data_IF_550131927098
#
_entry.id   IF_550131927098
#
_cell.length_a   1.000
_cell.length_b   1.000
_cell.length_c   1.000
_cell.angle_alpha   90.00
_cell.angle_beta   90.00
_cell.angle_gamma   90.00
#
_symmetry.space_group_name_H-M   'P 1'
#
loop_
_entity.id
_entity.type
_entity.pdbx_description
1 polymer ?
#
# COMPACT_ATOMS: atom_id res chain seq x y z
N UNK A 1 4.46 48.65 28.16
CA UNK A 1 5.05 47.94 26.82
C UNK A 1 5.46 46.27 26.69
N UNK A 2 4.42 45.42 26.45
CA UNK A 2 4.94 44.23 25.58
C UNK A 2 6.60 44.48 25.43
N UNK A 3 6.67 42.68 25.64
CA UNK A 3 7.85 41.83 25.07
C UNK A 3 7.13 40.08 25.28
N UNK A 4 6.09 40.00 24.25
CA UNK A 4 5.94 38.96 24.18
C UNK A 4 6.80 38.44 22.86
N UNK A 5 7.24 37.94 23.22
CA UNK A 5 8.65 37.41 21.32
C UNK A 5 9.55 36.34 22.16
N UNK A 6 9.85 35.03 22.16
CA UNK A 6 9.22 34.35 20.90
C UNK A 6 9.81 32.63 21.30
N UNK A 7 8.39 32.20 21.27
CA UNK A 7 8.81 30.34 21.49
C UNK A 7 8.28 30.09 20.56
N UNK A 8 8.49 30.04 19.65
CA UNK A 8 7.95 29.45 17.99
C UNK A 8 9.54 28.95 17.20
N UNK A 9 9.98 28.04 17.54
CA UNK A 9 11.48 28.02 17.12
C UNK A 9 11.96 26.40 17.47
N UNK A 10 11.06 25.57 18.13
CA UNK A 10 11.17 24.17 18.14
C UNK A 10 10.26 23.25 18.25
N UNK A 11 9.66 23.77 17.12
CA UNK A 11 8.52 22.55 16.60
C UNK A 11 8.27 22.19 15.13
N UNK A 12 9.96 22.18 14.85
CA UNK A 12 9.83 21.83 13.09
C UNK A 12 10.17 20.36 13.26
N UNK A 13 9.63 19.70 12.75
CA UNK A 13 9.65 18.10 12.29
C UNK A 13 10.66 17.47 12.63
N UNK A 14 10.72 16.36 14.21
CA UNK A 14 10.86 15.39 13.98
C UNK A 14 10.09 14.52 12.77
N UNK A 15 10.62 14.73 11.59
CA UNK A 15 9.76 14.39 10.37
C UNK A 15 11.62 12.89 10.10
N UNK A 16 11.11 11.89 11.28
CA UNK A 16 11.81 10.51 11.43
C UNK A 16 12.43 10.23 10.51
N UNK A 17 13.84 10.43 9.99
CA UNK A 17 14.12 9.97 9.03
C UNK A 17 14.77 8.65 9.19
N UNK A 18 13.97 7.92 9.39
CA UNK A 18 13.60 6.21 9.36
C UNK A 18 14.98 6.09 8.34
N UNK A 19 15.97 5.85 8.21
CA UNK A 19 17.16 5.54 7.50
C UNK A 19 16.67 4.69 6.76
N UNK A 20 17.02 5.20 5.49
CA UNK A 20 15.78 3.79 4.49
C UNK A 20 16.83 2.58 4.04
N UNK A 21 17.49 1.92 4.56
CA UNK A 21 18.40 0.94 4.70
C UNK A 21 17.93 0.09 4.01
N UNK A 22 16.65 -0.14 2.93
CA UNK A 22 16.69 -1.83 2.64
C UNK A 22 15.65 -1.99 2.03
N UNK A 23 14.79 -0.69 1.45
CA UNK A 23 13.60 -1.19 0.50
C UNK A 23 14.15 -1.11 -0.76
N UNK A 24 13.04 -1.97 -1.72
CA UNK A 24 14.13 -2.24 -3.07
C UNK A 24 14.76 -1.67 -3.59
N UNK A 25 14.29 -0.10 -4.01
CA UNK A 25 14.22 0.65 -4.96
C UNK A 25 14.72 1.67 -4.44
N UNK A 26 15.25 2.29 -3.25
CA UNK A 26 16.10 3.07 -2.37
C UNK A 26 14.95 4.25 -2.20
N UNK A 27 13.67 4.04 -2.88
CA UNK A 27 13.11 5.15 -2.79
C UNK A 27 11.84 5.14 -1.46
N UNK A 28 11.84 6.53 -0.88
CA UNK A 28 10.76 6.89 0.33
C UNK A 28 9.77 7.32 -0.05
N UNK A 29 8.17 6.98 0.09
CA UNK A 29 7.28 7.72 0.60
C UNK A 29 6.95 7.66 1.86
N UNK A 30 5.96 8.83 1.90
CA UNK A 30 5.44 9.38 3.47
C UNK A 30 3.92 8.78 3.49
N UNK A 31 3.58 7.93 4.61
CA UNK A 31 2.46 7.51 4.84
C UNK A 31 1.83 8.62 5.74
N UNK A 32 0.94 9.97 5.61
CA UNK A 32 0.26 10.44 6.11
C UNK A 32 -0.57 9.78 8.27
N UNK A 33 -0.80 10.59 8.56
CA UNK A 33 -1.50 10.32 10.15
C UNK A 33 -2.81 10.82 9.85
N UNK A 34 -3.93 9.89 9.94
CA UNK A 34 -4.60 10.62 9.79
C UNK A 34 -5.60 11.13 10.48
N UNK A 35 -6.27 12.54 10.68
CA UNK A 35 -6.90 12.84 11.78
C UNK A 35 -7.63 12.62 12.25
N UNK A 36 -7.79 13.08 13.77
CA UNK A 36 -8.79 12.24 14.75
C UNK A 36 -10.21 12.77 14.44
N UNK A 37 -10.65 13.55 13.80
CA UNK A 37 -11.84 14.09 13.50
C UNK A 37 -11.99 12.89 12.03
N UNK A 38 -11.48 12.27 11.25
CA UNK A 38 -11.52 12.02 9.95
C UNK A 38 -11.49 9.97 10.33
N UNK A 39 -12.45 9.51 9.45
CA UNK A 39 -12.77 8.45 9.22
C UNK A 39 -12.55 7.63 8.08
N UNK A 40 -11.62 7.08 7.62
CA UNK A 40 -11.26 6.64 6.44
C UNK A 40 -12.48 4.88 6.40
N UNK A 41 -12.89 4.85 4.76
CA UNK A 41 -14.12 3.90 4.74
C UNK A 41 -13.23 3.37 3.25
N UNK A 42 -12.89 1.63 3.68
CA UNK A 42 -12.50 0.68 2.22
C UNK A 42 -13.43 0.64 1.57
N UNK A 43 -13.75 1.92 0.46
CA UNK A 43 -15.58 1.55 -0.13
C UNK A 43 -15.02 2.32 -2.10
N UNK A 44 -13.78 2.03 -2.33
CA UNK A 44 -13.72 2.96 -2.89
C UNK A 44 -13.92 4.04 -3.85
N UNK A 45 -14.13 4.63 -2.62
CA UNK A 45 -14.70 6.42 -2.93
C UNK A 45 -13.41 7.21 -2.38
N UNK A 46 -13.30 8.79 -3.12
CA UNK A 46 -12.25 9.35 -2.68
C UNK A 46 -12.66 10.31 -1.64
N UNK A 47 -13.89 10.90 -1.12
CA UNK A 47 -14.22 11.31 -0.75
C UNK A 47 -13.57 11.58 0.98
N UNK A 48 -13.33 10.80 1.60
CA UNK A 48 -12.83 10.60 2.80
C UNK A 48 -11.18 11.36 2.95
N UNK A 49 -10.53 11.24 1.46
CA UNK A 49 -8.93 11.52 1.23
C UNK A 49 -9.45 13.14 1.48
N UNK A 50 -10.06 13.65 1.49
CA UNK A 50 -10.08 15.24 1.00
C UNK A 50 -9.10 15.99 1.88
N UNK A 51 -8.90 15.90 2.86
CA UNK A 51 -7.44 16.05 4.11
C UNK A 51 -5.89 16.02 3.62
N UNK A 52 -5.86 14.91 3.00
CA UNK A 52 -4.68 14.40 2.31
C UNK A 52 -3.70 15.98 1.69
N UNK A 53 -2.65 15.97 2.07
CA UNK A 53 -1.48 17.21 1.55
C UNK A 53 -1.28 16.67 0.32
N UNK A 54 -1.30 17.45 -1.31
CA UNK A 54 -1.56 16.80 -1.69
C UNK A 54 0.35 16.72 -2.26
N UNK A 55 0.98 17.64 -1.48
CA UNK A 55 2.71 16.93 -1.73
C UNK A 55 3.30 15.67 -1.52
N UNK A 56 2.72 14.81 -0.92
CA UNK A 56 2.82 13.28 -0.37
C UNK A 56 1.98 12.44 -1.19
N UNK A 57 0.96 12.89 -2.53
CA UNK A 57 0.89 11.94 -3.44
C UNK A 57 1.61 12.04 -4.31
N UNK A 58 2.15 10.73 -4.50
CA UNK A 58 3.30 10.00 -5.52
C UNK A 58 2.38 9.49 -7.03
N UNK A 59 2.75 9.75 -8.17
CA UNK A 59 2.24 9.37 -9.11
C UNK A 59 3.51 8.53 -10.02
N UNK A 60 3.54 8.01 -11.10
CA UNK A 60 4.47 7.44 -12.26
C UNK A 60 5.77 8.46 -12.26
N UNK A 61 6.20 9.71 -12.18
CA UNK A 61 6.78 10.58 -11.74
C UNK A 61 7.86 10.34 -10.99
N UNK A 62 7.27 9.90 -9.59
CA UNK A 62 8.00 9.51 -8.38
C UNK A 62 8.28 8.23 -8.13
N UNK A 63 7.81 7.23 -9.34
CA UNK A 63 8.07 5.82 -9.32
C UNK A 63 9.80 5.03 -9.89
N UNK A 64 9.81 3.77 -10.23
CA UNK A 64 10.85 3.44 -10.47
C UNK A 64 10.47 1.62 -11.11
N UNK A 65 10.34 2.21 -12.71
CA UNK A 65 10.14 0.69 -12.90
C UNK A 65 11.51 -0.15 -12.73
N UNK A 66 11.16 -1.42 -12.47
CA UNK A 66 12.60 -2.59 -11.81
C UNK A 66 12.76 -3.28 -12.75
N UNK A 67 11.96 -3.78 -14.04
CA UNK A 67 12.39 -4.98 -14.24
C UNK A 67 13.12 -4.62 -16.04
N UNK A 68 12.56 -3.26 -16.36
CA UNK A 68 12.45 -2.64 -17.96
C UNK A 68 13.46 -1.82 -18.31
N UNK A 69 13.57 -0.65 -17.16
CA UNK A 69 14.37 0.53 -16.69
C UNK A 69 13.62 1.28 -17.06
N UNK A 70 12.91 1.86 -17.78
CA UNK A 70 11.88 2.61 -18.25
C UNK A 70 10.58 3.18 -17.52
N UNK A 71 9.75 3.97 -17.31
CA UNK A 71 8.58 4.01 -16.63
C UNK A 71 7.24 3.88 -18.24
N UNK A 72 6.43 3.56 -18.07
CA UNK A 72 5.55 3.74 -19.07
C UNK A 72 5.34 5.49 -18.87
N UNK A 73 4.78 6.04 -20.40
CA UNK A 73 3.86 7.38 -20.35
C UNK A 73 2.97 7.13 -19.46
N UNK A 74 2.61 8.63 -19.37
CA UNK A 74 1.07 8.71 -18.80
C UNK A 74 0.07 8.69 -19.62
N UNK A 75 0.62 8.10 -20.68
CA UNK A 75 -0.55 8.32 -22.18
C UNK A 75 -1.10 6.54 -21.85
N UNK A 76 -0.47 5.75 -21.23
CA UNK A 76 -0.63 4.20 -21.30
C UNK A 76 -0.74 3.78 -19.92
N UNK A 77 0.34 4.51 -18.75
CA UNK A 77 -0.17 4.42 -17.29
C UNK A 77 -0.04 5.63 -16.60
N UNK A 78 -1.34 6.19 -16.24
CA UNK A 78 -0.88 6.77 -15.20
C UNK A 78 -1.75 6.75 -13.82
N UNK A 79 -1.09 7.01 -12.35
CA UNK A 79 -1.67 6.69 -11.67
C UNK A 79 -1.02 8.25 -10.15
N UNK A 80 -2.26 8.05 -9.05
CA UNK A 80 -2.37 8.88 -8.00
C UNK A 80 -2.38 7.98 -7.00
N UNK A 81 -1.56 7.39 -6.17
CA UNK A 81 -1.18 7.01 -4.83
C UNK A 81 -1.32 7.76 -3.72
N UNK A 82 -1.77 7.29 -2.23
CA UNK A 82 -2.39 7.91 -1.56
C UNK A 82 -2.09 6.69 -0.07
N UNK A 83 -1.12 7.08 1.00
CA UNK A 83 -0.83 5.99 1.92
C UNK A 83 -1.19 7.00 3.42
N UNK A 84 -1.95 6.34 4.39
CA UNK A 84 -2.24 6.95 5.37
C UNK A 84 -2.14 5.81 6.36
N UNK A 85 -1.64 5.94 7.83
CA UNK A 85 -2.17 5.32 9.19
C UNK A 85 -2.78 5.85 9.93
N UNK A 86 -3.24 4.95 10.99
CA UNK A 86 -3.47 5.61 12.39
C UNK A 86 -3.12 4.84 13.74
N UNK A 87 -2.89 5.25 14.70
CA UNK A 87 -2.27 4.60 16.06
C UNK A 87 -3.07 3.77 16.55
N UNK A 88 -2.05 2.90 17.49
CA UNK A 88 -2.81 1.73 18.30
C UNK A 88 -3.76 2.45 19.36
N UNK A 89 -3.92 3.49 19.79
CA UNK A 89 -4.70 4.61 20.37
C UNK A 89 -5.88 4.85 19.15
N UNK A 90 -6.23 4.20 18.89
CA UNK A 90 -7.11 4.31 17.46
C UNK A 90 -7.36 2.62 17.06
N UNK A 91 -7.57 2.59 15.39
CA UNK A 91 -7.67 1.02 15.04
C UNK A 91 -6.32 0.05 14.48
N UNK A 92 -5.53 1.26 14.56
CA UNK A 92 -4.21 0.68 14.43
C UNK A 92 -4.00 0.09 12.99
N UNK A 93 -4.39 0.59 11.86
CA UNK A 93 -4.30 0.68 10.38
C UNK A 93 -3.86 1.19 9.78
N UNK A 94 -3.07 0.71 8.35
CA UNK A 94 -2.28 1.27 7.35
C UNK A 94 -3.64 1.17 6.28
N UNK A 95 -3.89 2.52 5.39
CA UNK A 95 -4.59 2.89 4.42
C UNK A 95 -3.74 2.92 3.45
N UNK A 96 -4.68 2.81 1.84
CA UNK A 96 -4.19 3.15 0.82
C UNK A 96 -5.53 3.77 -0.39
N UNK A 97 -5.01 4.31 -1.13
CA UNK A 97 -5.73 5.10 -1.83
C UNK A 97 -5.28 4.86 -3.40
N UNK A 98 -5.53 4.66 -4.31
CA UNK A 98 -4.54 3.76 -5.62
C UNK A 98 -5.71 4.28 -6.54
N UNK A 99 -5.73 5.56 -7.28
CA UNK A 99 -6.29 5.55 -8.74
C UNK A 99 -5.93 5.81 -9.94
N UNK A 100 -5.94 4.54 -10.94
CA UNK A 100 -5.23 4.17 -11.77
C UNK A 100 -5.94 4.57 -13.20
N UNK A 101 -5.33 4.51 -13.98
CA UNK A 101 -5.79 5.17 -15.33
C UNK A 101 -4.83 4.45 -16.26
N UNK A 102 -5.80 3.21 -17.20
CA UNK A 102 -4.37 2.50 -18.20
C UNK A 102 -5.31 2.60 -19.34
N UNK A 103 -4.40 2.11 -20.42
CA UNK A 103 -5.11 2.56 -21.31
C UNK A 103 -5.41 0.91 -22.04
N UNK A 104 -5.53 0.11 -21.35
CA UNK A 104 -5.93 -1.33 -21.57
C UNK A 104 -5.96 -1.96 -20.27
N UNK A 105 -6.81 -3.04 -20.24
CA UNK A 105 -6.67 -3.99 -19.09
C UNK A 105 -6.72 -5.84 -19.70
N UNK A 106 -6.04 -5.76 -19.07
CA UNK A 106 -5.97 -7.64 -18.92
C UNK A 106 -5.89 -7.98 -17.25
N UNK A 107 -7.08 -9.31 -17.61
CA UNK A 107 -7.25 -10.19 -16.25
C UNK A 107 -7.19 -11.34 -17.67
N UNK A 108 -6.20 -12.30 -17.19
CA UNK A 108 -6.55 -13.31 -18.50
C UNK A 108 -5.69 -14.32 -17.63
N UNK A 109 -4.95 -14.58 -16.30
CA UNK A 109 -4.07 -14.74 -15.68
C UNK A 109 -5.25 -16.12 -14.57
N UNK A 110 -4.63 -17.70 -14.65
CA UNK A 110 -5.73 -18.58 -14.00
C UNK A 110 -4.57 -19.21 -12.53
N UNK A 111 -3.32 -18.66 -12.94
CA UNK A 111 -2.44 -18.85 -11.22
C UNK A 111 -2.23 -18.07 -10.65
N UNK A 112 -2.98 -18.15 -9.00
CA UNK A 112 -3.03 -17.01 -8.28
C UNK A 112 -1.04 -16.74 -7.88
N UNK A 113 -0.04 -17.29 -7.97
CA UNK A 113 0.82 -17.05 -7.81
C UNK A 113 1.17 -16.06 -9.03
N UNK A 114 0.78 -16.10 -10.09
CA UNK A 114 0.63 -15.08 -11.58
C UNK A 114 0.44 -13.79 -11.94
N UNK A 115 -0.12 -13.69 -10.51
CA UNK A 115 -1.43 -12.37 -11.02
C UNK A 115 -0.54 -11.41 -11.35
N UNK A 116 0.48 -10.82 -11.03
CA UNK A 116 1.40 -9.84 -11.53
C UNK A 116 1.92 -9.91 -13.35
N UNK A 117 0.54 -10.60 -13.46
CA UNK A 117 0.88 -11.05 -15.08
C UNK A 117 -0.68 -10.07 -15.62
N UNK A 118 -1.19 -10.13 -14.77
CA UNK A 118 -2.79 -9.25 -15.19
C UNK A 118 -2.62 -7.76 -14.69
N UNK A 119 -3.40 -6.72 -14.89
CA UNK A 119 -3.36 -5.33 -14.37
C UNK A 119 -3.71 -5.70 -12.73
N UNK A 120 -2.96 -5.66 -12.08
CA UNK A 120 -3.18 -5.71 -10.71
C UNK A 120 -2.61 -4.87 -9.48
N UNK A 121 -2.86 -4.53 -8.66
CA UNK A 121 -2.17 -3.90 -7.08
C UNK A 121 -2.06 -4.82 -6.39
N UNK A 122 -0.43 -4.37 -5.91
CA UNK A 122 0.36 -5.62 -4.97
C UNK A 122 0.31 -4.64 -3.69
N UNK A 123 0.39 -4.80 -2.69
CA UNK A 123 0.66 -4.37 -1.66
C UNK A 123 1.67 -5.56 -1.13
N UNK A 124 2.75 -4.92 -0.44
CA UNK A 124 3.64 -6.13 0.12
C UNK A 124 4.47 -5.31 1.10
N UNK A 125 4.13 -6.00 2.49
CA UNK A 125 4.32 -5.41 3.63
C UNK A 125 5.83 -6.24 4.40
N UNK A 126 6.51 -5.59 4.71
CA UNK A 126 7.64 -6.60 5.77
C UNK A 126 7.55 -5.22 7.10
N UNK A 127 6.73 -5.64 7.66
CA UNK A 127 6.48 -4.71 9.25
C UNK A 127 7.47 -4.96 10.49
N UNK A 128 7.93 -5.90 10.44
CA UNK A 128 9.21 -5.95 11.43
C UNK A 128 10.50 -5.71 10.85
N UNK A 129 10.52 -5.18 9.29
CA UNK A 129 11.76 -4.91 8.89
C UNK A 129 12.66 -6.04 9.26
N UNK A 130 12.29 -7.07 9.04
CA UNK A 130 13.33 -8.37 9.00
C UNK A 130 14.02 -8.59 7.63
N UNK A 131 13.44 -7.90 6.57
CA UNK A 131 14.69 -7.94 5.41
C UNK A 131 14.02 -9.44 4.53
N UNK A 132 14.79 -9.55 3.63
CA UNK A 132 15.25 -10.84 2.62
C UNK A 132 13.88 -10.87 1.65
N UNK A 133 14.51 -12.26 0.87
CA UNK A 133 13.38 -12.33 -0.33
C UNK A 133 11.87 -12.61 0.03
N UNK A 134 11.26 -12.03 -0.78
CA UNK A 134 9.93 -12.33 -0.69
C UNK A 134 9.66 -13.94 -1.21
N UNK A 135 10.41 -14.39 -2.12
CA UNK A 135 10.50 -15.42 -2.54
C UNK A 135 11.32 -16.36 -2.30
N UNK A 136 11.82 -17.94 -2.51
CA UNK A 136 13.14 -18.74 -2.09
C UNK A 136 12.96 -20.07 -1.44
N UNK A 137 14.00 -20.30 -0.60
CA UNK A 137 13.97 -21.47 0.01
C UNK A 137 13.68 -20.96 1.75
N UNK A 138 12.87 -21.73 2.44
CA UNK A 138 12.58 -21.28 3.74
C UNK A 138 13.09 -20.39 4.40
N UNK A 139 14.58 -20.80 4.63
CA UNK A 139 15.30 -19.88 5.40
C UNK A 139 16.10 -18.84 5.24
N UNK A 140 16.15 -18.21 3.68
CA UNK A 140 15.80 -17.03 3.35
C UNK A 140 14.84 -16.07 3.17
N UNK A 141 13.72 -16.33 3.00
CA UNK A 141 12.72 -15.97 2.71
C UNK A 141 12.33 -14.81 4.04
N UNK A 142 11.96 -13.40 3.76
CA UNK A 142 11.25 -12.46 5.08
C UNK A 142 10.20 -12.86 5.85
N UNK A 143 10.68 -13.43 7.16
CA UNK A 143 10.26 -13.92 8.31
C UNK A 143 8.60 -13.47 8.84
N UNK A 144 8.62 -12.31 8.35
CA UNK A 144 7.47 -11.12 8.82
C UNK A 144 7.03 -10.74 7.08
N UNK A 145 7.12 -11.05 6.32
CA UNK A 145 6.69 -10.75 4.59
C UNK A 145 5.40 -11.22 4.06
N UNK A 146 4.06 -10.34 4.43
CA UNK A 146 3.25 -10.34 3.26
C UNK A 146 2.63 -9.93 1.78
N UNK A 147 1.82 -10.54 1.25
CA UNK A 147 1.80 -9.64 0.05
C UNK A 147 0.41 -9.97 -0.24
N UNK A 148 -0.17 -8.76 -0.06
CA UNK A 148 -1.64 -8.89 -0.74
C UNK A 148 -1.41 -8.46 -2.33
N UNK A 149 -2.12 -9.51 -3.41
CA UNK A 149 -2.64 -9.11 -4.75
C UNK A 149 -4.10 -8.87 -4.94
N UNK A 150 -4.35 -7.68 -5.58
CA UNK A 150 -5.99 -7.69 -5.92
C UNK A 150 -6.00 -6.80 -7.42
N UNK A 151 -7.11 -7.56 -8.01
CA UNK A 151 -7.40 -7.44 -10.01
C UNK A 151 -8.68 -7.01 -9.94
N UNK A 152 -8.64 -6.67 -11.05
CA UNK A 152 -10.40 -6.24 -11.30
C UNK A 152 -11.25 -7.67 -10.82
N UNK A 153 -12.26 -7.71 -10.91
CA UNK A 153 -13.21 -8.63 -10.47
C UNK A 153 -13.76 -8.53 -11.97
N UNK A 154 -13.14 -9.93 -12.47
CA UNK A 154 -13.86 -10.97 -13.49
C UNK A 154 -14.34 -12.20 -13.47
N UNK A 155 -15.61 -12.46 -14.25
CA UNK A 155 -16.24 -13.81 -13.85
C UNK A 155 -15.72 -15.02 -14.69
N UNK A 156 -15.78 -15.85 -12.92
CA UNK A 156 -14.89 -17.21 -13.25
C UNK A 156 -14.25 -17.51 -12.45
N UNK A 157 -13.06 -16.41 -11.68
CA UNK A 157 -12.24 -16.34 -11.02
C UNK A 157 -12.65 -16.92 -9.28
N UNK A 158 -11.74 -17.95 -8.98
CA UNK A 158 -12.57 -18.07 -7.38
C UNK A 158 -11.16 -18.10 -6.79
N UNK A 159 -10.91 -17.38 -5.78
CA UNK A 159 -9.63 -17.95 -4.74
C UNK A 159 -10.49 -18.32 -3.55
N UNK A 160 -9.22 -19.14 -2.83
CA UNK A 160 -9.99 -19.30 -1.50
C UNK A 160 -10.70 -17.95 -0.54
N UNK A 161 -10.99 -16.76 -0.94
CA UNK A 161 -11.61 -15.63 -0.70
C UNK A 161 -12.55 -15.21 -1.25
N UNK A 162 -13.09 -15.45 -2.43
CA UNK A 162 -14.62 -15.58 -3.04
C UNK A 162 -13.88 -15.48 -4.94
N UNK A 163 -14.89 -14.23 -5.50
CA UNK A 163 -14.63 -14.08 -6.73
C UNK A 163 -13.26 -13.94 -7.52
N UNK A 164 -12.31 -14.21 -6.44
CA UNK A 164 -10.60 -14.24 -7.09
C UNK A 164 -10.21 -12.84 -7.17
N UNK A 165 -10.97 -11.83 -6.91
CA UNK A 165 -10.33 -10.17 -7.51
C UNK A 165 -9.38 -10.32 -6.40
N UNK A 166 -9.19 -11.02 -5.62
CA UNK A 166 -7.83 -11.15 -4.43
C UNK A 166 -7.51 -12.34 -4.14
N UNK A 167 -6.40 -12.09 -3.12
CA UNK A 167 -5.73 -13.09 -2.31
C UNK A 167 -4.40 -12.75 -1.82
N UNK A 168 -4.35 -13.49 -0.86
CA UNK A 168 -2.91 -12.87 -0.01
C UNK A 168 -1.86 -14.02 -0.01
N UNK A 169 -0.77 -13.82 -0.13
CA UNK A 169 0.58 -14.86 -0.56
C UNK A 169 1.28 -14.43 1.19
N UNK A 170 1.60 -15.26 1.47
CA UNK A 170 2.36 -15.49 3.08
C UNK A 170 3.75 -15.80 3.48
N UNK A 171 4.24 -15.81 3.87
CA UNK A 171 5.43 -16.44 4.72
C UNK A 171 5.02 -16.77 6.61
N UNK A 172 4.36 -15.91 7.00
CA UNK A 172 3.94 -16.06 8.34
C UNK A 172 2.32 -16.73 8.71
N UNK A 173 2.35 -17.19 10.14
CA UNK A 173 1.78 -18.10 10.42
C UNK A 173 -0.21 -17.52 9.84
N UNK A 174 -0.68 -18.43 9.94
CA UNK A 174 -2.53 -17.70 9.67
C UNK A 174 -3.06 -16.74 11.08
N UNK A 175 -2.35 -16.79 12.08
CA UNK A 175 -2.44 -16.09 13.12
C UNK A 175 -2.05 -14.64 13.31
N UNK A 176 -1.13 -14.36 12.11
CA UNK A 176 -0.98 -13.35 11.88
C UNK A 176 -0.91 -12.64 10.33
N UNK A 177 -2.23 -13.31 9.67
CA UNK A 177 -2.57 -12.84 8.48
C UNK A 177 -3.56 -11.37 8.90
N UNK A 178 -3.37 -10.42 8.02
CA UNK A 178 -4.15 -9.44 7.77
C UNK A 178 -5.74 -9.36 7.36
N UNK A 179 -5.96 -10.61 7.31
CA UNK A 179 -7.40 -11.19 6.94
C UNK A 179 -9.01 -11.02 7.47
N UNK A 180 -8.41 -11.17 9.01
CA UNK A 180 -9.71 -11.19 10.19
C UNK A 180 -11.25 -10.19 9.77
N UNK A 181 -10.44 -8.92 8.93
CA UNK A 181 -11.47 -7.72 8.80
C UNK A 181 -11.89 -8.17 7.79
N UNK A 182 -11.62 -8.21 6.22
CA UNK A 182 -11.87 -7.95 5.03
C UNK A 182 -12.91 -9.24 4.78
N UNK A 183 -12.35 -10.38 5.21
CA UNK A 183 -13.05 -11.59 4.86
C UNK A 183 -14.87 -11.52 5.73
N UNK A 184 -14.84 -10.59 6.81
CA UNK A 184 -16.04 -10.00 7.49
C UNK A 184 -16.37 -9.57 6.61
N UNK A 185 -16.47 -8.19 6.01
CA UNK A 185 -16.88 -7.18 4.75
C UNK A 185 -17.12 -7.76 3.48
N UNK A 186 -16.83 -9.30 3.13
CA UNK A 186 -17.64 -9.51 2.05
C UNK A 186 -18.30 -10.90 2.37
N UNK A 187 -18.39 -11.29 3.53
CA UNK A 187 -19.70 -12.45 3.94
C UNK A 187 -20.66 -11.49 4.57
N UNK A 188 -21.00 -10.28 4.46
CA UNK A 188 -22.32 -9.81 4.90
C UNK A 188 -23.44 -9.05 4.26
#
# INVERSE_FOLDING_TARGET
MRRFATAAGLTLAMASASIAGSNANGIGYFALEVPADITITADGDMSDWGWFDPNFIYGPDDMTEILAGEMPTKADLDLAAYTAWTGTDRDNKIFGFVRVTDDSLCVIETLLDDGWRDDDLEVVADPDFSGGPMEGEFDTRGVAGQQFTMHLATNGYLSDYGDGSWWLRWQVAPEMHWLDELVEATTT
#
